data_IF_473161343154
#
_entry.id   IF_473161343154
#
_cell.length_a   1.000
_cell.length_b   1.000
_cell.length_c   1.000
_cell.angle_alpha   90.00
_cell.angle_beta   90.00
_cell.angle_gamma   90.00
#
_symmetry.space_group_name_H-M   'P 1'
#
loop_
_entity.id
_entity.type
_entity.pdbx_description
1 polymer ?
#
# COMPACT_ATOMS: atom_id res chain seq x y z
N UNK A 1 -4.46 -7.30 22.76
CA UNK A 1 -5.09 -7.51 21.77
C UNK A 1 -4.84 -7.87 20.71
N UNK A 2 -5.92 -9.06 20.42
CA UNK A 2 -5.73 -9.92 19.02
C UNK A 2 -6.39 -9.67 18.10
N UNK A 3 -5.13 -9.65 17.03
CA UNK A 3 -5.64 -9.82 15.72
C UNK A 3 -6.39 -10.94 14.68
N UNK A 4 -7.23 -10.22 14.55
CA UNK A 4 -8.24 -11.64 13.55
C UNK A 4 -7.25 -11.67 12.43
N UNK A 5 -7.99 -12.89 12.11
CA UNK A 5 -7.18 -13.78 10.94
C UNK A 5 -8.19 -14.09 10.01
N UNK A 6 -8.10 -13.73 8.68
CA UNK A 6 -9.34 -14.46 7.87
C UNK A 6 -8.19 -15.07 6.71
N UNK A 7 -9.09 -16.03 6.09
CA UNK A 7 -8.64 -16.76 5.46
C UNK A 7 -8.89 -16.64 4.01
N UNK A 8 -8.30 -16.33 2.68
CA UNK A 8 -9.54 -16.40 1.76
C UNK A 8 -8.70 -16.67 0.72
N UNK A 9 -9.31 -16.43 -0.57
CA UNK A 9 -8.44 -16.84 -1.73
C UNK A 9 -8.83 -16.20 -2.87
N UNK A 10 -7.84 -15.23 -4.03
CA UNK A 10 -8.07 -14.74 -5.41
C UNK A 10 -9.08 -14.94 -5.82
N UNK A 11 -9.89 -16.41 -6.06
CA UNK A 11 -11.18 -16.79 -6.41
C UNK A 11 -12.52 -17.22 -5.52
N UNK A 12 -12.42 -17.11 -4.49
CA UNK A 12 -13.36 -16.79 -3.13
C UNK A 12 -12.84 -16.02 -2.36
N UNK A 13 -13.30 -14.70 -2.36
CA UNK A 13 -13.05 -13.42 -1.67
C UNK A 13 -14.25 -13.39 -0.47
N UNK A 14 -13.57 -13.13 0.87
CA UNK A 14 -14.38 -12.41 1.75
C UNK A 14 -14.95 -11.31 1.95
N UNK A 15 -15.97 -11.00 0.93
CA UNK A 15 -15.77 -9.19 1.07
C UNK A 15 -16.46 -8.80 1.79
N UNK A 16 -16.68 -8.94 3.02
CA UNK A 16 -17.39 -8.80 4.40
C UNK A 16 -16.15 -8.12 5.19
N UNK A 17 -15.26 -9.69 5.06
CA UNK A 17 -13.52 -9.61 5.87
C UNK A 17 -12.85 -8.10 5.46
N UNK A 18 -12.97 -8.10 3.90
CA UNK A 18 -12.53 -6.83 3.27
C UNK A 18 -12.93 -5.87 3.72
N UNK A 19 -14.26 -5.48 3.95
CA UNK A 19 -15.05 -3.84 3.69
C UNK A 19 -14.67 -4.01 5.36
N UNK A 20 -14.87 -4.86 6.57
CA UNK A 20 -13.40 -4.69 7.95
C UNK A 20 -12.44 -4.08 7.48
N UNK A 21 -11.48 -4.77 7.00
CA UNK A 21 -10.15 -4.86 6.71
C UNK A 21 -9.63 -3.05 6.28
N UNK A 22 -10.60 -2.95 5.49
CA UNK A 22 -11.16 -1.48 4.85
C UNK A 22 -11.25 -0.40 5.57
N UNK A 23 -12.20 -0.62 6.59
CA UNK A 23 -12.34 0.57 7.95
C UNK A 23 -11.35 0.59 8.80
N UNK A 24 -10.88 -0.86 9.09
CA UNK A 24 -9.40 -0.22 10.34
C UNK A 24 -8.49 0.07 9.41
N UNK A 25 -8.17 0.36 8.36
CA UNK A 25 -7.30 0.85 7.59
C UNK A 25 -7.80 2.61 7.59
N UNK A 26 -9.06 3.05 7.31
CA UNK A 26 -9.51 4.40 6.99
C UNK A 26 -9.73 4.69 8.55
N UNK A 27 -9.90 3.87 9.42
CA UNK A 27 -9.49 4.76 10.68
C UNK A 27 -8.31 5.18 11.41
N UNK A 28 -6.98 4.44 10.79
CA UNK A 28 -5.54 4.75 10.93
C UNK A 28 -5.16 3.83 11.75
N UNK A 29 -5.81 2.36 11.27
CA UNK A 29 -4.91 0.93 11.95
C UNK A 29 -4.32 0.40 10.88
N UNK A 30 -4.00 -0.98 11.74
CA UNK A 30 -2.84 -1.59 10.32
C UNK A 30 -3.63 -3.12 9.96
N UNK A 31 -3.50 -3.43 9.05
CA UNK A 31 -3.74 -4.92 8.15
C UNK A 31 -2.85 -5.52 7.43
N UNK A 32 -2.24 -6.65 8.14
CA UNK A 32 -1.17 -7.49 6.98
C UNK A 32 -2.49 -8.20 5.81
N UNK A 33 -1.66 -8.19 4.49
CA UNK A 33 -2.72 -8.73 3.52
C UNK A 33 -1.42 -9.01 2.20
N UNK A 34 -2.34 -10.31 1.14
CA UNK A 34 -0.97 -10.76 0.62
C UNK A 34 -0.77 -9.68 -0.71
N UNK A 35 -0.07 -9.46 -1.80
CA UNK A 35 0.37 -9.21 -2.74
C UNK A 35 0.35 -10.43 -3.70
N UNK A 36 0.78 -10.33 -4.53
CA UNK A 36 1.28 -11.13 -6.23
C UNK A 36 3.14 -11.83 -5.64
N UNK A 37 3.49 -10.83 -5.19
CA UNK A 37 4.84 -10.95 -4.32
C UNK A 37 5.07 -11.53 -3.06
N UNK A 38 4.68 -10.87 -2.02
CA UNK A 38 4.69 -11.28 -0.49
C UNK A 38 3.62 -10.71 0.26
N UNK A 39 3.33 -11.02 1.47
CA UNK A 39 2.49 -10.37 2.16
C UNK A 39 3.36 -9.06 3.17
N UNK A 40 2.97 -7.84 3.03
CA UNK A 40 2.77 -6.77 3.58
C UNK A 40 2.06 -6.64 4.86
N UNK A 41 2.40 -5.39 5.95
CA UNK A 41 1.94 -4.55 6.54
C UNK A 41 1.17 -3.20 6.07
N UNK A 42 0.16 -3.33 6.09
CA UNK A 42 -0.52 -1.52 5.49
C UNK A 42 -1.19 -1.16 6.34
N UNK A 43 -1.19 0.32 5.29
CA UNK A 43 -1.97 1.69 6.57
C UNK A 43 -2.30 2.40 5.61
N UNK A 44 -3.37 3.72 6.15
CA UNK A 44 -3.60 4.79 4.92
C UNK A 44 -2.71 5.39 4.91
N UNK A 45 -2.07 5.54 3.55
CA UNK A 45 -1.15 5.82 2.61
C UNK A 45 -1.03 7.42 2.74
N UNK A 46 -2.13 8.21 3.53
CA UNK A 46 -2.39 9.54 3.81
C UNK A 46 -2.50 10.26 5.05
N UNK A 47 -2.28 9.05 5.73
CA UNK A 47 -2.57 9.36 7.36
C UNK A 47 -1.11 9.45 7.63
N UNK A 48 -0.61 10.27 8.21
CA UNK A 48 0.87 10.25 8.52
C UNK A 48 0.93 9.05 9.87
N UNK A 49 0.23 9.36 11.04
CA UNK A 49 0.36 8.40 12.33
C UNK A 49 0.33 7.00 11.62
N UNK A 50 -0.65 6.38 10.65
CA UNK A 50 -0.54 5.32 10.23
C UNK A 50 0.51 5.14 9.42
N UNK A 51 1.35 5.43 9.00
CA UNK A 51 2.71 4.92 8.68
C UNK A 51 3.88 5.10 9.84
N UNK A 52 3.75 6.42 10.73
CA UNK A 52 4.67 5.86 11.86
C UNK A 52 4.09 4.45 12.51
N UNK A 53 2.92 4.08 12.61
CA UNK A 53 2.48 2.31 13.58
C UNK A 53 3.02 1.98 12.47
N UNK A 54 3.24 1.80 11.29
CA UNK A 54 4.08 0.64 10.48
C UNK A 54 5.52 0.36 10.78
N UNK A 55 6.28 1.72 11.20
CA UNK A 55 7.38 1.86 11.27
C UNK A 55 7.78 1.58 12.59
N UNK A 56 6.80 1.41 13.65
CA UNK A 56 6.81 1.15 14.56
C UNK A 56 6.87 -0.16 15.20
N UNK A 57 5.83 -1.01 14.55
CA UNK A 57 5.29 -2.12 14.64
C UNK A 57 6.80 -2.69 13.88
N UNK A 58 7.70 -2.86 12.56
CA UNK A 58 8.85 -3.52 11.85
C UNK A 58 9.62 -3.19 13.21
N UNK A 59 10.08 -2.13 13.87
CA UNK A 59 11.41 -1.39 14.29
C UNK A 59 11.81 -0.98 13.22
N UNK A 60 11.75 -0.47 12.67
CA UNK A 60 12.50 0.35 11.09
C UNK A 60 12.56 1.69 10.98
N UNK A 61 13.40 2.69 10.83
CA UNK A 61 13.74 3.59 11.03
C UNK A 61 12.52 4.84 10.26
N UNK A 62 12.01 5.65 10.41
CA UNK A 62 11.22 6.27 9.65
C UNK A 62 11.68 7.14 8.50
N UNK A 63 12.87 6.72 7.99
CA UNK A 63 13.34 7.45 6.55
C UNK A 63 13.28 6.48 5.80
N UNK A 64 12.90 5.30 5.94
CA UNK A 64 12.45 3.82 5.47
C UNK A 64 11.31 4.52 4.44
N UNK A 65 11.08 4.85 3.20
CA UNK A 65 9.96 5.30 2.72
C UNK A 65 9.51 3.88 2.69
N UNK A 66 7.83 4.01 2.28
CA UNK A 66 6.56 2.82 2.04
C UNK A 66 6.20 2.60 0.92
N UNK A 67 5.62 1.77 0.22
CA UNK A 67 5.03 1.75 -1.24
C UNK A 67 3.54 2.36 -1.05
N UNK A 68 3.07 3.05 -1.76
CA UNK A 68 1.47 3.63 -2.02
C UNK A 68 1.00 2.45 -3.01
N UNK A 69 0.41 1.97 -2.56
CA UNK A 69 -0.50 1.03 -3.56
C UNK A 69 -1.97 1.52 -3.76
N UNK A 70 -1.77 1.57 -5.37
CA UNK A 70 -2.96 1.83 -5.65
C UNK A 70 -4.08 0.62 -6.61
N UNK A 71 -5.11 0.59 -6.65
CA UNK A 71 -6.32 -0.16 -7.83
C UNK A 71 -7.02 0.21 -8.37
N UNK A 72 -6.45 1.31 -9.17
CA UNK A 72 -6.96 2.03 -10.24
C UNK A 72 -6.03 3.07 -10.76
N UNK A 73 -6.62 3.26 -11.96
CA UNK A 73 -4.98 3.90 -12.58
C UNK A 73 -5.60 5.43 -12.45
N UNK A 74 -6.54 5.55 -12.20
CA UNK A 74 -6.94 6.98 -12.00
C UNK A 74 -6.17 7.94 -10.58
N UNK A 75 -6.15 6.88 -9.41
CA UNK A 75 -5.26 7.13 -8.32
C UNK A 75 -4.01 7.47 -8.15
N UNK A 76 -3.51 7.38 -9.62
CA UNK A 76 -1.58 7.79 -9.41
C UNK A 76 -2.07 9.69 -9.53
N UNK A 77 -2.62 10.02 -10.43
CA UNK A 77 -2.07 11.39 -10.97
C UNK A 77 -2.50 12.18 -9.28
N UNK A 78 -3.79 12.01 -7.81
CA UNK A 78 -3.64 12.96 -7.19
C UNK A 78 -2.15 13.07 -6.02
N UNK A 79 -1.74 12.05 -6.67
CA UNK A 79 -0.42 11.43 -5.72
C UNK A 79 0.90 12.00 -5.93
N UNK A 80 0.77 12.27 -7.38
CA UNK A 80 2.73 12.71 -7.55
C UNK A 80 1.92 14.10 -8.79
N UNK A 81 3.28 14.45 -8.54
CA UNK A 81 3.46 16.17 -8.60
C UNK A 81 3.21 15.76 -10.58
N UNK A 82 3.16 15.53 -11.24
CA UNK A 82 2.79 15.17 -12.91
C UNK A 82 2.65 13.83 -13.14
N UNK A 83 2.27 12.91 -13.91
CA UNK A 83 2.68 11.88 -14.56
C UNK A 83 3.29 11.81 -15.61
N UNK A 84 4.43 11.19 -15.60
CA UNK A 84 5.33 11.62 -17.13
C UNK A 84 5.30 10.72 -18.19
N UNK A 85 5.26 11.34 -19.64
CA UNK A 85 4.62 10.37 -20.65
C UNK A 85 5.04 9.04 -20.54
N UNK A 86 6.50 8.51 -19.74
CA UNK A 86 6.95 7.63 -19.97
C UNK A 86 6.12 6.72 -18.88
N UNK A 87 5.69 7.64 -17.65
CA UNK A 87 4.77 6.78 -16.56
C UNK A 87 3.69 6.27 -16.95
N UNK A 88 3.00 7.20 -18.45
CA UNK A 88 1.80 6.49 -18.42
C UNK A 88 1.78 4.92 -19.23
N UNK A 89 2.84 4.97 -20.20
CA UNK A 89 3.55 4.23 -21.18
C UNK A 89 3.87 2.87 -19.95
N UNK A 90 4.37 2.98 -19.19
CA UNK A 90 4.90 1.61 -18.30
C UNK A 90 3.93 1.59 -17.57
N UNK A 91 2.47 2.11 -17.04
CA UNK A 91 1.67 1.66 -16.59
C UNK A 91 0.64 0.95 -17.19
N UNK A 92 0.35 1.38 -18.20
CA UNK A 92 -0.13 0.66 -19.61
C UNK A 92 0.46 -0.82 -19.90
N UNK A 93 1.50 -1.13 -19.82
CA UNK A 93 1.89 -2.26 -20.16
C UNK A 93 2.23 -2.96 -18.59
N UNK A 94 2.57 -2.98 -17.47
CA UNK A 94 3.17 -3.34 -16.53
C UNK A 94 2.01 -3.19 -14.85
N UNK A 95 1.15 -2.56 -15.03
CA UNK A 95 0.08 -2.27 -14.30
C UNK A 95 -0.94 -3.07 -14.84
N UNK A 96 -1.81 -4.03 -13.59
CA UNK A 96 -1.28 -4.21 -12.19
C UNK A 96 -0.43 -5.47 -12.81
N UNK A 97 0.76 -5.28 -11.67
CA UNK A 97 2.25 -6.07 -11.23
C UNK A 97 3.11 -5.64 -10.53
N UNK A 98 4.23 -5.74 -10.37
CA UNK A 98 5.31 -6.04 -10.12
C UNK A 98 5.72 -4.65 -9.82
N UNK A 99 5.43 -3.88 -10.98
CA UNK A 99 5.96 -2.70 -11.31
C UNK A 99 5.94 -1.78 -10.47
N UNK A 100 7.11 -1.17 -9.21
CA UNK A 100 7.16 0.13 -8.44
C UNK A 100 7.82 1.02 -9.19
N UNK A 101 6.88 2.33 -9.19
CA UNK A 101 7.63 3.62 -9.78
C UNK A 101 7.93 4.77 -9.21
N UNK A 102 8.97 5.46 -8.90
CA UNK A 102 9.36 6.11 -7.98
C UNK A 102 8.91 7.70 -8.78
N UNK A 103 8.01 8.65 -8.40
CA UNK A 103 8.02 9.49 -9.37
C UNK A 103 7.68 11.25 -8.06
N UNK A 104 7.77 11.89 -8.27
CA UNK A 104 7.90 13.45 -7.38
C UNK A 104 6.13 13.69 -6.37
N UNK A 105 6.26 13.55 -5.68
CA UNK A 105 5.15 13.29 -5.09
C UNK A 105 4.38 14.93 -4.89
N UNK A 106 3.05 14.67 -4.95
CA UNK A 106 2.13 15.81 -4.67
C UNK A 106 1.99 15.96 -2.85
N UNK A 107 1.26 17.44 -2.84
CA UNK A 107 1.71 17.37 -1.37
C UNK A 107 0.33 16.73 -0.23
N UNK A 108 -0.25 15.95 -1.04
CA UNK A 108 -1.38 15.10 -0.85
C UNK A 108 -0.56 13.76 0.08
N UNK A 109 0.45 13.56 -0.62
CA UNK A 109 1.64 12.33 -0.13
C UNK A 109 2.30 12.84 1.35
N UNK A 110 2.04 12.32 2.86
CA UNK A 110 2.81 13.01 4.29
C UNK A 110 4.03 12.81 3.74
N UNK A 111 5.29 13.45 4.46
CA UNK A 111 6.57 12.96 4.39
C UNK A 111 7.00 11.99 5.71
N UNK A 112 5.85 11.48 6.45
CA UNK A 112 5.55 10.42 7.22
C UNK A 112 5.98 9.34 6.19
N UNK A 113 4.94 9.38 5.06
CA UNK A 113 5.11 7.88 4.00
C UNK A 113 6.14 7.65 2.98
N UNK A 114 6.74 8.62 2.60
CA UNK A 114 7.97 8.52 1.83
C UNK A 114 9.56 9.00 2.65
N UNK A 115 9.11 8.54 3.78
CA UNK A 115 10.64 8.74 4.62
C UNK A 115 11.14 10.16 4.58
N UNK A 116 10.15 11.02 4.64
CA UNK A 116 10.89 12.53 4.15
C UNK A 116 10.90 12.92 2.86
N UNK A 117 11.26 11.68 2.08
CA UNK A 117 11.74 12.26 0.64
C UNK A 117 10.75 13.17 -0.23
N UNK A 118 11.01 13.99 -1.05
CA UNK A 118 10.17 14.31 -2.48
C UNK A 118 9.43 13.67 -3.26
N UNK A 119 9.91 12.20 -3.35
CA UNK A 119 9.19 11.53 -4.01
C UNK A 119 8.70 10.18 -3.51
N UNK A 120 7.55 9.54 -4.20
CA UNK A 120 6.89 8.47 -3.50
C UNK A 120 7.21 7.71 -4.69
N UNK A 121 6.87 6.46 -3.44
CA UNK A 121 7.25 4.68 -4.58
C UNK A 121 5.34 4.53 -4.37
N UNK A 122 5.16 4.48 -5.52
CA UNK A 122 3.73 3.85 -6.07
C UNK A 122 3.53 2.42 -7.32
N UNK A 123 2.51 1.70 -6.69
CA UNK A 123 2.77 -0.02 -7.15
C UNK A 123 1.22 -0.16 -7.19
N UNK A 124 0.76 -0.97 -8.05
CA UNK A 124 -0.90 -1.28 -8.63
C UNK A 124 -0.83 -3.14 -8.69
N UNK A 125 -0.72 -3.40 -7.36
CA UNK A 125 -0.70 -4.80 -7.44
C UNK A 125 -1.42 -5.84 -7.88
N UNK A 126 -1.31 -6.83 -8.72
CA UNK A 126 -2.93 -7.96 -9.40
C UNK A 126 -3.32 -8.43 -8.90
N UNK A 127 -3.19 -8.51 -7.30
CA UNK A 127 -3.66 -10.28 -6.07
C UNK A 127 -5.14 -9.01 -5.87
N UNK A 128 -6.32 -10.13 -6.22
CA UNK A 128 -7.36 -9.42 -5.78
C UNK A 128 -7.58 -9.46 -4.52
N UNK A 129 -7.17 -9.70 -3.66
CA UNK A 129 -7.43 -9.48 -2.44
C UNK A 129 -6.90 -7.94 -2.32
N UNK A 130 -5.64 -7.94 -2.72
CA UNK A 130 -4.53 -6.04 -2.24
C UNK A 130 -5.82 -5.18 -2.86
N UNK A 131 -6.06 -5.99 -3.95
CA UNK A 131 -6.86 -4.82 -5.17
C UNK A 131 -8.55 -4.46 -4.42
N UNK A 132 -9.23 -5.26 -3.49
CA UNK A 132 -10.03 -5.02 -3.32
C UNK A 132 -10.22 -4.70 -1.70
N UNK A 133 -9.03 -4.84 -1.49
CA UNK A 133 -8.57 -4.22 0.09
C UNK A 133 -8.43 -2.39 -0.02
N UNK A 134 -7.67 -2.19 -0.95
CA UNK A 134 -7.11 -1.14 -1.48
C UNK A 134 -8.15 0.13 -1.81
N UNK A 135 -8.97 -0.77 -2.45
CA UNK A 135 -10.61 0.14 -2.85
C UNK A 135 -11.75 0.28 -1.47
N UNK A 136 -11.35 -1.18 -0.88
CA UNK A 136 -12.59 -0.44 0.67
C UNK A 136 -11.45 0.43 1.37
N UNK A 137 -10.48 0.91 1.35
CA UNK A 137 -9.58 1.45 1.95
C UNK A 137 -9.90 3.16 1.79
N UNK A 138 -10.36 3.14 0.47
CA UNK A 138 -10.01 4.87 0.00
C UNK A 138 -8.95 5.10 -1.12
N UNK A 139 -8.63 3.82 -1.40
CA UNK A 139 -7.62 3.87 -2.49
C UNK A 139 -5.84 3.82 -2.30
N UNK A 140 -5.95 4.32 -1.31
CA UNK A 140 -4.23 4.63 -1.15
C UNK A 140 -4.18 3.91 0.42
N UNK A 141 -2.74 3.14 0.06
CA UNK A 141 -2.82 2.27 1.30
C UNK A 141 -0.94 1.90 1.16
N UNK A 142 -0.40 2.30 2.14
CA UNK A 142 0.77 2.33 1.60
C UNK A 142 1.69 0.36 2.82
N UNK A 143 2.41 0.07 2.00
CA UNK A 143 3.12 -1.25 2.40
C UNK A 143 4.55 -1.28 2.36
N UNK A 144 4.65 -2.17 3.77
CA UNK A 144 5.97 -2.25 4.52
C UNK A 144 5.84 -3.78 3.80
N UNK A 145 6.98 -4.51 3.15
CA UNK A 145 6.86 -5.48 2.81
C UNK A 145 7.57 -6.78 3.90
N UNK A 146 7.17 -7.37 4.10
CA UNK A 146 7.91 -8.85 4.90
C UNK A 146 8.64 -9.28 4.17
N UNK A 147 10.19 -9.58 4.26
CA UNK A 147 11.01 -10.09 4.25
C UNK A 147 11.33 -11.14 4.74
N UNK A 148 11.69 -12.59 4.23
CA UNK A 148 11.10 -13.92 5.20
C UNK A 148 12.84 -14.01 5.61
N UNK A 149 13.70 -13.31 5.56
CA UNK A 149 15.59 -13.70 5.91
C UNK A 149 15.23 -12.66 7.17
N UNK A 150 14.28 -11.66 7.46
CA UNK A 150 14.19 -10.84 8.74
C UNK A 150 13.30 -12.01 10.11
N UNK A 151 12.95 -12.93 9.68
CA UNK A 151 11.63 -13.21 10.33
C UNK A 151 12.01 -15.25 10.56
N UNK A 152 12.56 -15.76 11.25
CA UNK A 152 12.56 -16.90 11.25
C UNK A 152 10.89 -17.45 11.63
N UNK A 153 10.14 -17.87 10.61
CA UNK A 153 8.90 -18.05 10.33
C UNK A 153 8.59 -19.58 11.35
#
# INVERSE_FOLDING_TARGET
MRAEVVSMTADNLDMEAIRRGGDILKQGGLVAFPTETVYGLGGDALNPQASMKIYAAKGRPSDNPLIVHIAEFDKLAPIVAEVPEKAKILAEKYWPGPLTMILPKSDLVPQETTGGLDSVAVRFPSDRIAQELIKAAGGYVDLHFHLPHLHPF
#
